data_IF_270561988360
#
_entry.id   IF_270561988360
#
_cell.length_a   1.000
_cell.length_b   1.000
_cell.length_c   1.000
_cell.angle_alpha   90.00
_cell.angle_beta   90.00
_cell.angle_gamma   90.00
#
_symmetry.space_group_name_H-M   'P 1'
#
loop_
_entity.id
_entity.type
_entity.pdbx_description
1 polymer ?
#
# COMPACT_ATOMS: atom_id res chain seq x y z
N UNK A 1 -44.73 32.98 1.74
CA UNK A 1 -42.81 33.30 1.41
C UNK A 1 -42.15 32.21 2.29
N UNK A 2 -42.59 32.46 4.05
CA UNK A 2 -41.94 31.15 4.60
C UNK A 2 -41.83 30.22 4.61
N UNK A 3 -42.89 29.31 3.96
CA UNK A 3 -42.92 27.64 3.83
C UNK A 3 -42.12 26.93 2.57
N UNK A 4 -42.00 28.52 1.74
CA UNK A 4 -40.96 27.74 0.48
C UNK A 4 -39.64 27.74 0.73
N UNK A 5 -38.86 28.49 1.33
CA UNK A 5 -38.16 28.83 1.91
C UNK A 5 -37.56 27.51 2.82
N UNK A 6 -38.15 27.16 3.58
CA UNK A 6 -37.73 25.67 4.88
C UNK A 6 -37.57 24.62 3.67
N UNK A 7 -38.44 24.56 2.13
CA UNK A 7 -38.36 23.47 1.62
C UNK A 7 -37.14 23.72 0.37
N UNK A 8 -36.99 24.54 0.03
CA UNK A 8 -35.59 25.18 -0.42
C UNK A 8 -34.31 24.83 -0.12
N UNK A 9 -34.48 24.91 1.17
CA UNK A 9 -33.04 24.55 2.30
C UNK A 9 -32.97 22.57 3.02
N UNK A 10 -34.29 22.39 2.29
CA UNK A 10 -34.24 20.79 3.08
C UNK A 10 -33.84 20.32 1.79
N UNK A 11 -33.94 21.13 0.59
CA UNK A 11 -33.49 20.40 -0.92
C UNK A 11 -32.18 20.67 -0.93
N UNK A 12 -31.12 21.39 -0.25
CA UNK A 12 -29.93 21.67 -0.47
C UNK A 12 -29.04 20.38 0.62
N UNK A 13 -29.77 19.93 1.61
CA UNK A 13 -29.02 18.99 2.39
C UNK A 13 -28.84 17.70 1.90
N UNK A 14 -28.98 16.93 0.88
CA UNK A 14 -29.31 16.31 -0.35
C UNK A 14 -27.80 15.47 -0.88
N UNK A 15 -27.46 16.66 -1.18
CA UNK A 15 -25.79 16.64 -2.02
C UNK A 15 -25.59 16.10 -0.92
N UNK A 16 -25.24 15.43 -0.49
CA UNK A 16 -24.28 14.36 0.58
C UNK A 16 -23.18 13.95 -0.65
N UNK A 17 -21.76 14.05 -0.76
CA UNK A 17 -21.19 13.82 -1.33
C UNK A 17 -21.00 12.67 -1.29
N UNK A 18 -21.27 11.65 -2.45
CA UNK A 18 -21.07 10.11 -2.04
C UNK A 18 -19.71 10.40 -3.24
N UNK A 19 -17.93 10.57 -2.15
CA UNK A 19 -17.22 10.37 -2.85
C UNK A 19 -16.96 8.94 -2.98
N UNK A 20 -17.08 8.52 -4.21
CA UNK A 20 -16.32 7.03 -4.40
C UNK A 20 -15.07 6.96 -3.98
N UNK A 21 -14.88 6.59 -2.43
CA UNK A 21 -13.93 6.26 -2.37
C UNK A 21 -13.28 5.21 -2.57
N UNK A 22 -12.62 4.79 -3.49
CA UNK A 22 -12.27 3.65 -4.19
C UNK A 22 -11.46 3.13 -3.03
N UNK A 23 -11.53 2.17 -2.07
CA UNK A 23 -10.36 2.01 -0.85
C UNK A 23 -9.19 1.39 -1.54
N UNK A 24 -9.15 0.50 -3.26
CA UNK A 24 -8.20 -0.38 -3.83
C UNK A 24 -7.87 0.64 -4.97
N UNK A 25 -6.32 0.71 -5.27
CA UNK A 25 -6.14 1.63 -6.09
C UNK A 25 -6.11 0.48 -7.72
N UNK A 26 -6.89 0.78 -8.86
CA UNK A 26 -6.67 0.25 -9.72
C UNK A 26 -5.88 1.17 -10.87
N UNK A 27 -5.72 2.65 -10.51
CA UNK A 27 -4.57 2.73 -11.66
C UNK A 27 -3.29 2.42 -11.87
N UNK A 28 -3.17 1.74 -11.13
CA UNK A 28 -1.46 0.77 -10.94
C UNK A 28 -1.86 -0.08 -11.21
N UNK A 29 -1.11 -1.21 -12.01
CA UNK A 29 -1.49 -2.77 -12.32
C UNK A 29 -0.60 -3.41 -10.93
N UNK A 30 -0.94 -4.11 -10.43
CA UNK A 30 -0.15 -5.24 -9.45
C UNK A 30 -0.66 -6.32 -9.78
N UNK A 31 0.34 -7.15 -9.69
CA UNK A 31 0.34 -8.70 -9.81
C UNK A 31 1.69 -9.27 -9.32
N UNK A 32 1.45 -9.93 -7.83
CA UNK A 32 2.64 -10.19 -7.06
C UNK A 32 2.51 -11.35 -5.88
N UNK A 33 3.41 -12.20 -6.15
CA UNK A 33 2.81 -13.20 -5.07
C UNK A 33 3.94 -13.54 -4.32
N UNK A 34 3.98 -14.23 -2.80
CA UNK A 34 4.74 -14.23 -2.49
C UNK A 34 4.98 -15.67 -0.90
N UNK A 35 6.09 -16.37 -0.63
CA UNK A 35 5.86 -17.35 0.81
C UNK A 35 6.25 -16.61 1.67
N UNK A 36 4.90 -16.37 2.61
CA UNK A 36 5.26 -15.71 4.02
C UNK A 36 5.93 -16.76 4.80
N UNK A 37 6.03 -17.80 4.76
CA UNK A 37 6.84 -18.69 5.96
C UNK A 37 8.70 -18.60 5.69
N UNK A 38 8.84 -18.20 4.26
CA UNK A 38 10.57 -18.13 4.55
C UNK A 38 10.74 -16.19 4.08
N UNK A 39 11.92 -16.38 4.37
CA UNK A 39 13.18 -15.30 4.57
C UNK A 39 12.86 -14.98 3.18
N UNK A 40 13.00 -13.14 3.12
CA UNK A 40 12.88 -12.21 3.72
C UNK A 40 11.05 -11.82 4.01
N UNK A 41 10.21 -12.78 3.69
CA UNK A 41 9.03 -12.23 3.06
C UNK A 41 8.22 -12.94 5.12
N UNK A 42 8.71 -13.55 5.45
CA UNK A 42 8.09 -14.17 6.95
C UNK A 42 7.87 -13.41 7.73
N UNK A 43 8.63 -11.72 7.44
CA UNK A 43 8.51 -10.60 8.43
C UNK A 43 7.18 -9.89 8.56
N UNK A 44 6.71 -10.34 7.44
CA UNK A 44 4.54 -9.56 7.30
C UNK A 44 3.99 -10.47 8.14
N UNK A 45 4.56 -11.71 8.75
CA UNK A 45 3.47 -12.22 9.82
C UNK A 45 3.61 -11.79 11.33
N UNK A 46 4.56 -10.57 11.25
CA UNK A 46 4.43 -9.75 12.70
C UNK A 46 3.72 -8.57 12.66
N UNK A 47 3.20 -8.37 13.94
CA UNK A 47 2.44 -7.14 13.98
C UNK A 47 3.10 -5.86 13.73
N UNK A 48 2.50 -4.56 12.98
CA UNK A 48 3.83 -3.73 13.04
C UNK A 48 4.83 -3.41 12.38
N UNK A 49 5.00 -5.20 11.72
CA UNK A 49 6.03 -5.10 10.63
C UNK A 49 5.97 -4.72 9.25
N UNK A 50 6.52 -4.18 8.25
CA UNK A 50 6.54 -3.70 7.16
C UNK A 50 7.78 -4.19 6.60
N UNK A 51 8.09 -4.70 5.10
CA UNK A 51 8.84 -4.47 4.30
C UNK A 51 8.56 -4.01 2.84
N UNK A 52 9.48 -3.51 2.44
CA UNK A 52 9.85 -2.93 0.68
C UNK A 52 9.90 -4.04 0.01
N UNK A 53 9.40 -4.26 -1.28
CA UNK A 53 9.57 -5.09 -2.52
C UNK A 53 9.42 -4.44 -4.18
N UNK A 54 11.06 -4.28 -4.30
CA UNK A 54 11.01 -3.88 -5.41
C UNK A 54 11.33 -4.88 -6.56
N UNK A 55 11.51 -4.74 -7.62
CA UNK A 55 11.99 -4.99 -9.44
C UNK A 55 12.63 -3.62 -9.69
N UNK A 56 13.70 -4.10 -10.19
CA UNK A 56 14.37 -3.16 -11.39
C UNK A 56 14.05 -3.94 -12.48
N UNK A 57 14.24 -3.06 -13.66
CA UNK A 57 13.67 -3.36 -15.15
C UNK A 57 14.60 -4.00 -15.29
N UNK A 58 14.29 -5.40 -16.29
CA UNK A 58 15.64 -6.34 -16.30
C UNK A 58 16.10 -7.12 -15.19
N UNK A 59 15.92 -6.77 -14.12
CA UNK A 59 16.22 -7.57 -12.97
C UNK A 59 15.76 -9.29 -12.89
N UNK A 60 16.79 -9.70 -12.85
CA UNK A 60 16.06 -11.37 -12.49
C UNK A 60 15.67 -11.70 -10.97
N UNK A 61 16.06 -10.62 -10.24
CA UNK A 61 15.51 -10.55 -8.75
C UNK A 61 14.67 -9.54 -7.69
N UNK A 62 13.88 -9.85 -7.37
CA UNK A 62 13.24 -8.59 -6.27
C UNK A 62 13.93 -8.15 -5.17
N UNK A 63 14.34 -7.02 -5.26
CA UNK A 63 15.32 -6.38 -3.55
C UNK A 63 13.92 -6.59 -2.51
N UNK A 64 14.02 -7.14 -1.27
CA UNK A 64 13.56 -6.80 -0.49
C UNK A 64 13.77 -6.43 0.55
N UNK A 65 13.40 -5.04 1.18
CA UNK A 65 13.97 -4.38 2.52
C UNK A 65 13.24 -4.45 3.52
N UNK A 66 13.99 -4.67 4.98
CA UNK A 66 13.71 -5.06 6.07
C UNK A 66 13.71 -4.29 6.87
N UNK A 67 13.11 -3.05 7.24
CA UNK A 67 13.75 -2.14 8.13
C UNK A 67 14.07 -2.82 10.10
N UNK A 68 13.02 -3.39 10.46
CA UNK A 68 14.08 -4.12 11.29
C UNK A 68 15.13 -4.87 11.96
N UNK A 69 15.71 -5.11 10.39
CA UNK A 69 17.47 -5.70 10.02
C UNK A 69 17.85 -4.54 9.77
N UNK A 70 17.54 -3.58 8.77
CA UNK A 70 18.27 -2.35 8.51
C UNK A 70 18.93 -3.31 7.02
N UNK A 71 18.12 -4.67 6.52
CA UNK A 71 19.13 -5.14 5.31
C UNK A 71 18.02 -5.42 4.31
N UNK A 72 18.47 -5.55 2.92
CA UNK A 72 17.69 -5.97 1.82
C UNK A 72 18.77 -7.20 1.13
N UNK A 73 17.73 -7.77 0.88
CA UNK A 73 17.97 -8.94 0.49
C UNK A 73 17.55 -9.19 -0.77
N UNK A 74 17.74 -10.08 -1.94
CA UNK A 74 17.92 -10.14 -3.07
C UNK A 74 17.22 -11.36 -3.39
N UNK A 75 15.78 -11.52 -3.80
CA UNK A 75 15.13 -12.74 -4.13
C UNK A 75 14.96 -13.20 -5.62
N UNK A 76 15.93 -13.87 -5.97
CA UNK A 76 15.64 -14.67 -7.28
C UNK A 76 14.18 -14.76 -7.59
N UNK A 77 14.39 -14.12 -8.94
CA UNK A 77 12.61 -14.78 -9.57
C UNK A 77 12.93 -15.91 -10.70
N UNK A 78 11.45 -16.47 -10.73
CA UNK A 78 11.76 -17.75 -12.10
C UNK A 78 11.42 -16.99 -12.96
N UNK A 79 11.37 -17.36 -14.17
CA UNK A 79 10.81 -16.91 -15.64
C UNK A 79 8.95 -16.24 -15.74
N UNK A 80 8.36 -17.14 -15.21
CA UNK A 80 7.69 -16.93 -15.23
C UNK A 80 6.99 -15.49 -14.07
N UNK A 81 7.36 -15.38 -12.82
CA UNK A 81 8.03 -14.38 -11.96
C UNK A 81 8.10 -13.07 -12.62
N UNK A 82 9.14 -13.52 -13.54
CA UNK A 82 9.88 -12.09 -14.49
C UNK A 82 9.07 -11.71 -15.32
N UNK A 83 8.25 -11.96 -16.01
CA UNK A 83 6.93 -11.81 -17.00
C UNK A 83 6.12 -11.37 -16.24
N UNK A 84 5.49 -11.84 -15.34
CA UNK A 84 3.96 -11.66 -14.61
C UNK A 84 3.83 -10.65 -13.74
N UNK A 85 4.99 -10.55 -12.50
CA UNK A 85 5.23 -9.70 -11.24
C UNK A 85 4.80 -8.02 -11.57
N UNK A 86 4.22 -7.29 -11.59
CA UNK A 86 3.98 -6.08 -11.89
C UNK A 86 3.85 -5.79 -10.30
N UNK A 87 4.44 -4.50 -10.31
CA UNK A 87 4.52 -4.27 -8.75
C UNK A 87 3.94 -2.32 -8.42
N UNK A 88 2.59 -2.30 -9.00
CA UNK A 88 2.30 -0.88 -8.97
C UNK A 88 3.33 -0.02 -9.84
N UNK A 89 3.34 1.70 -9.31
CA UNK A 89 3.73 2.38 -9.50
C UNK A 89 5.41 2.46 -9.43
N UNK A 90 5.50 2.16 -7.80
CA UNK A 90 7.24 2.78 -7.00
C UNK A 90 7.83 1.30 -7.01
N UNK A 91 7.21 0.11 -6.73
CA UNK A 91 6.99 -1.13 -5.44
C UNK A 91 5.90 -1.27 -4.63
N UNK A 92 6.14 -2.49 -3.91
CA UNK A 92 5.02 -3.01 -2.61
C UNK A 92 6.21 -2.33 -1.68
N UNK A 93 4.61 -2.15 -0.34
CA UNK A 93 5.29 -2.00 0.73
C UNK A 93 4.11 -3.00 1.69
N UNK A 94 4.55 -4.20 1.84
CA UNK A 94 3.16 -5.35 2.77
C UNK A 94 4.02 -5.54 4.20
N UNK A 95 2.95 -5.49 4.86
CA UNK A 95 3.03 -5.58 5.88
C UNK A 95 2.04 -5.67 7.32
N UNK A 96 1.83 -6.15 8.73
CA UNK A 96 0.69 -6.78 9.18
C UNK A 96 0.63 -5.52 9.90
N UNK A 97 -0.59 -4.28 9.69
CA UNK A 97 -0.67 -3.53 10.76
C UNK A 97 -1.69 -3.83 12.26
N UNK A 98 -1.37 -2.85 13.27
CA UNK A 98 -1.77 -3.08 14.30
C UNK A 98 -2.75 -3.53 14.06
N UNK A 99 -3.91 -2.78 13.53
CA UNK A 99 -5.31 -2.02 13.80
C UNK A 99 -5.76 -2.63 11.64
N UNK A 100 -6.32 -3.77 11.77
CA UNK A 100 -6.60 -4.30 10.53
C UNK A 100 -8.70 -4.06 10.16
N UNK A 101 -8.85 -3.95 9.07
CA UNK A 101 -10.52 -3.76 8.79
C UNK A 101 -10.86 -5.36 8.91
N UNK A 102 -10.35 -6.12 9.25
CA UNK A 102 -11.04 -7.71 9.24
C UNK A 102 -10.89 -8.06 7.99
N UNK A 103 -11.07 -7.96 6.57
CA UNK A 103 -10.33 -8.41 5.60
C UNK A 103 -9.47 -9.41 5.49
N UNK A 104 -8.51 -8.61 5.51
CA UNK A 104 -6.79 -9.54 5.53
C UNK A 104 -6.10 -8.52 6.49
N UNK A 105 -5.33 -9.66 7.20
CA UNK A 105 -4.24 -9.62 7.73
C UNK A 105 -3.17 -8.66 7.82
N UNK A 106 -2.38 -8.62 6.37
CA UNK A 106 -1.66 -8.21 5.20
C UNK A 106 -2.28 -7.22 4.52
N UNK A 107 -1.71 -6.12 4.73
CA UNK A 107 -2.27 -5.14 3.76
C UNK A 107 -0.78 -4.74 2.70
N UNK A 108 -1.03 -4.21 1.74
CA UNK A 108 -0.17 -4.01 0.50
C UNK A 108 -0.68 -2.62 0.32
N UNK A 109 0.71 -1.79 0.35
CA UNK A 109 0.56 -0.30 -0.61
C UNK A 109 1.80 -0.14 -1.64
N UNK A 110 1.43 0.68 -1.98
CA UNK A 110 1.98 1.41 -3.59
C UNK A 110 3.41 1.78 -2.63
N UNK A 111 4.50 1.63 -3.13
CA UNK A 111 5.62 2.37 -2.66
C UNK A 111 6.37 3.60 -2.78
N UNK A 112 5.20 4.49 -3.67
CA UNK A 112 5.20 5.57 -4.23
C UNK A 112 4.52 6.48 -3.52
N UNK A 113 5.32 7.46 -3.52
CA UNK A 113 4.17 8.77 -2.61
C UNK A 113 2.93 9.22 -3.93
N UNK A 114 1.78 8.78 -2.98
CA UNK A 114 0.43 9.53 -3.90
C UNK A 114 0.43 10.80 -4.31
N UNK A 115 0.96 11.35 -3.40
CA UNK A 115 1.35 13.17 -3.68
C UNK A 115 2.12 13.51 -4.95
N UNK A 116 2.93 13.00 -4.79
CA UNK A 116 4.16 12.90 -5.71
C UNK A 116 3.72 12.53 -7.28
N UNK A 117 3.18 11.22 -7.00
CA UNK A 117 2.48 10.37 -8.19
C UNK A 117 3.68 9.88 -9.34
N UNK A 118 4.62 9.83 -8.51
CA UNK A 118 5.81 9.78 -9.83
C UNK A 118 6.52 7.65 -8.98
N UNK A 119 7.28 7.13 -9.66
CA UNK A 119 7.43 5.99 -9.43
C UNK A 119 9.05 6.34 -8.92
N UNK A 120 9.61 7.21 -8.94
CA UNK A 120 10.82 7.75 -8.35
C UNK A 120 11.02 8.56 -7.01
N UNK A 121 9.95 9.01 -6.65
CA UNK A 121 8.90 9.73 -5.58
C UNK A 121 8.75 8.39 -4.21
N UNK A 122 9.77 6.98 -4.64
CA UNK A 122 10.04 5.86 -3.27
C UNK A 122 9.77 7.17 -1.67
N UNK A 123 9.06 6.00 -1.27
CA UNK A 123 8.56 6.22 0.27
C UNK A 123 9.73 5.49 1.07
N UNK A 124 10.21 6.05 2.32
CA UNK A 124 11.66 5.07 2.91
C UNK A 124 10.66 4.54 4.18
N UNK A 125 10.37 3.60 4.76
CA UNK A 125 9.86 2.81 5.78
C UNK A 125 10.69 3.07 7.10
N UNK A 126 10.00 3.47 8.26
CA UNK A 126 10.66 3.31 9.69
C UNK A 126 10.09 1.32 10.49
N UNK A 127 10.68 1.46 11.36
CA UNK A 127 10.42 0.78 12.28
C UNK A 127 9.45 0.54 13.47
N UNK A 128 8.69 1.90 13.17
CA UNK A 128 7.44 2.53 13.79
C UNK A 128 5.94 2.28 12.61
N UNK A 129 6.63 1.54 11.43
CA UNK A 129 5.36 1.75 10.46
C UNK A 129 4.70 3.09 9.89
N UNK A 130 5.56 4.06 10.24
CA UNK A 130 5.65 5.19 9.39
C UNK A 130 6.09 4.86 7.83
N UNK A 131 5.58 5.85 6.95
CA UNK A 131 6.81 5.79 5.55
C UNK A 131 6.53 7.04 5.15
N UNK A 132 7.60 7.50 4.98
CA UNK A 132 7.84 9.08 4.91
C UNK A 132 8.10 9.20 3.44
N UNK A 133 7.60 10.28 2.74
CA UNK A 133 8.28 10.70 1.09
C UNK A 133 9.38 11.63 1.22
N UNK A 134 10.60 10.96 0.86
CA UNK A 134 11.86 12.13 0.82
C UNK A 134 11.84 13.22 -0.07
N UNK A 135 10.63 13.58 -0.77
CA UNK A 135 10.38 14.47 -1.68
C UNK A 135 9.71 15.64 -1.65
N UNK A 136 8.77 15.34 -0.80
CA UNK A 136 7.29 16.08 -0.24
C UNK A 136 7.52 16.70 0.95
N UNK A 137 8.06 15.47 1.69
CA UNK A 137 8.07 15.27 3.28
C UNK A 137 6.81 14.36 3.87
N UNK A 138 5.84 14.34 2.97
CA UNK A 138 4.73 13.64 4.04
C UNK A 138 5.05 12.66 4.73
N UNK A 139 4.62 12.31 5.61
CA UNK A 139 4.48 10.96 6.22
C UNK A 139 3.24 10.05 6.42
N UNK A 140 3.18 9.23 6.15
CA UNK A 140 2.19 8.10 6.13
C UNK A 140 1.92 6.88 6.98
N UNK A 141 1.11 6.84 8.15
CA UNK A 141 0.52 5.73 8.97
C UNK A 141 0.61 4.31 8.27
N UNK A 142 1.09 3.24 7.90
CA UNK A 142 0.94 2.22 7.64
C UNK A 142 0.73 1.01 8.44
N UNK A 143 -0.01 1.18 9.70
CA UNK A 143 -0.48 1.28 10.71
C UNK A 143 -2.47 1.01 10.85
N UNK A 144 -2.22 2.38 10.08
CA UNK A 144 -3.74 2.82 9.95
C UNK A 144 -3.73 3.31 8.55
N UNK A 145 -4.10 2.37 7.66
CA UNK A 145 -4.71 2.48 6.51
C UNK A 145 -3.63 2.96 5.33
N UNK A 146 -2.63 3.60 5.73
CA UNK A 146 -1.90 4.16 5.09
C UNK A 146 -2.55 5.75 4.53
N UNK A 147 -2.79 6.39 5.91
CA UNK A 147 -3.42 7.94 6.12
C UNK A 147 -2.31 8.63 6.38
N UNK A 148 -2.31 10.18 5.33
CA UNK A 148 -1.40 11.00 5.89
C UNK A 148 -1.69 11.62 7.48
N UNK A 149 -0.62 11.65 8.00
CA UNK A 149 -0.21 12.00 9.96
C UNK A 149 0.64 13.47 9.40
N UNK A 150 1.47 13.81 8.70
CA UNK A 150 1.84 14.95 8.57
C UNK A 150 2.06 14.99 6.91
N UNK A 151 1.83 16.34 6.63
CA UNK A 151 1.32 17.09 5.46
C UNK A 151 0.07 17.04 4.92
N UNK A 152 -0.04 17.07 3.52
CA UNK A 152 -1.71 16.99 2.89
C UNK A 152 -1.72 15.99 1.81
N UNK A 153 -2.58 15.65 1.71
CA UNK A 153 -3.38 14.99 0.46
C UNK A 153 -3.95 13.53 0.31
N UNK A 154 -3.76 12.98 -0.30
CA UNK A 154 -4.64 11.07 -0.46
C UNK A 154 -3.93 10.41 0.62
N UNK A 155 -4.31 9.38 1.19
CA UNK A 155 -3.81 8.43 1.84
C UNK A 155 -2.91 7.49 0.28
N UNK A 156 -1.85 6.59 1.12
CA UNK A 156 -0.93 5.71 0.08
C UNK A 156 -2.19 4.60 -1.00
N UNK A 157 -1.56 4.63 -1.86
CA UNK A 157 -2.51 3.65 -3.29
C UNK A 157 -2.21 2.06 -2.00
N UNK A 158 -3.44 1.57 -1.70
CA UNK A 158 -3.56 0.39 -1.22
C UNK A 158 -4.39 -0.81 -2.68
N UNK A 159 -3.47 -1.97 -2.08
CA UNK A 159 -4.08 -3.09 -3.19
C UNK A 159 -4.30 -4.04 -2.45
N UNK A 160 -5.36 -4.90 -3.44
CA UNK A 160 -5.97 -5.79 -2.24
C UNK A 160 -4.77 -6.97 -2.38
N UNK A 161 -5.56 -7.87 -1.31
CA UNK A 161 -4.39 -9.05 -0.75
C UNK A 161 -5.16 -10.35 -0.65
N UNK A 162 -5.01 -11.20 -0.97
CA UNK A 162 -5.86 -12.54 -1.02
C UNK A 162 -4.88 -13.72 -0.42
N UNK A 163 -4.87 -14.45 0.37
CA UNK A 163 -3.99 -15.67 1.01
C UNK A 163 -4.60 -16.65 0.91
N UNK A 164 -4.23 -17.28 -0.24
CA UNK A 164 -4.67 -18.69 -0.64
C UNK A 164 -4.43 -19.64 0.23
N UNK A 165 -3.98 -19.50 0.61
CA UNK A 165 -3.11 -20.61 2.21
C UNK A 165 -2.22 -20.39 3.41
N UNK A 166 -2.48 -20.60 4.39
CA UNK A 166 -1.23 -20.10 5.77
C UNK A 166 0.24 -19.56 5.16
N UNK A 167 0.55 -19.77 4.29
CA UNK A 167 1.74 -19.78 3.30
C UNK A 167 2.26 -18.54 2.33
N UNK A 168 0.92 -18.60 1.17
CA UNK A 168 0.92 -17.79 0.29
C UNK A 168 0.02 -16.72 0.14
N UNK A 169 0.86 -14.99 0.07
CA UNK A 169 -0.13 -14.18 -0.45
C UNK A 169 0.00 -13.65 -2.06
N UNK A 170 -1.01 -13.29 -2.31
CA UNK A 170 -1.12 -12.67 -3.78
C UNK A 170 -1.77 -11.22 -3.45
N UNK A 171 -0.29 -10.16 -4.22
CA UNK A 171 -1.45 -8.96 -4.26
C UNK A 171 -1.90 -8.57 -5.53
N UNK A 172 -3.14 -7.79 -5.73
CA UNK A 172 -3.30 -7.76 -7.24
C UNK A 172 -4.57 -6.54 -6.97
N UNK A 173 -4.84 -6.20 -8.08
CA UNK A 173 -5.73 -5.03 -8.57
C UNK A 173 -7.21 -5.78 -8.15
#
# INVERSE_FOLDING_TARGET
>A
MKRNIILLLAALSLVACTSDYNEFCTQYQVSFSCTITNVPYNAVNSMGQFITVRKKTGSTSCSVYNPSLGKTTEVPLSEVEMRSFTLGLGGLILGQPYFNDGRSTVYAYDLACPTCDKASARLTIDTQGNATCPKCGNVYDLNNGGLVVEGEGRPLYRYRVTQSSVSTLFVHN
#
